data_IF_763944273752
#
_entry.id   IF_763944273752
#
_cell.length_a   1.000
_cell.length_b   1.000
_cell.length_c   1.000
_cell.angle_alpha   90.00
_cell.angle_beta   90.00
_cell.angle_gamma   90.00
#
_symmetry.space_group_name_H-M   'P 1'
#
loop_
_entity.id
_entity.type
_entity.pdbx_description
1 polymer ?
#
# COMPACT_ATOMS: atom_id res chain seq x y z
N UNK A 1 11.95 -22.48 -8.39
CA UNK A 1 10.81 -22.77 -8.59
C UNK A 1 10.27 -22.98 -7.27
N UNK A 2 10.06 -22.18 -6.04
CA UNK A 2 8.78 -21.90 -5.23
C UNK A 2 8.16 -20.74 -5.09
N UNK A 3 6.90 -20.68 -5.32
CA UNK A 3 6.11 -19.72 -5.25
C UNK A 3 5.64 -19.85 -4.02
N UNK A 4 5.62 -19.23 -3.08
CA UNK A 4 4.00 -18.56 -2.03
C UNK A 4 3.77 -17.55 -2.13
N UNK A 5 2.32 -17.62 -2.11
CA UNK A 5 0.90 -17.75 -1.55
C UNK A 5 1.19 -17.34 -0.82
N UNK A 6 2.38 -17.12 0.36
CA UNK A 6 2.08 -16.03 1.75
C UNK A 6 2.46 -14.56 1.41
N UNK A 7 1.10 -13.92 1.57
CA UNK A 7 -0.22 -14.77 1.96
C UNK A 7 -1.17 -13.17 1.31
N UNK A 8 -1.66 -12.91 0.08
CA UNK A 8 -2.67 -12.08 -0.16
C UNK A 8 -3.89 -12.19 0.89
N UNK A 9 -4.17 -13.12 1.02
CA UNK A 9 -5.35 -13.08 2.58
C UNK A 9 -4.72 -13.05 3.57
N UNK A 10 -3.33 -13.24 4.42
CA UNK A 10 -2.96 -12.50 5.57
C UNK A 10 -2.98 -10.92 5.46
N UNK A 11 -2.91 -10.31 4.50
CA UNK A 11 -2.87 -9.02 4.58
C UNK A 11 -4.30 -8.10 4.28
N UNK A 12 -5.26 -9.16 3.76
CA UNK A 12 -6.81 -9.34 3.40
C UNK A 12 -7.36 -9.39 4.81
N UNK A 13 -6.57 -10.35 5.73
CA UNK A 13 -7.42 -10.42 6.97
C UNK A 13 -6.79 -9.66 7.89
N UNK A 14 -5.42 -9.12 7.96
CA UNK A 14 -5.30 -8.11 9.03
C UNK A 14 -5.91 -6.88 8.51
N UNK A 15 -6.08 -6.55 7.03
CA UNK A 15 -7.30 -5.09 6.58
C UNK A 15 -8.64 -5.82 7.46
N UNK A 16 -9.16 -6.78 7.20
CA UNK A 16 -10.12 -6.92 8.09
C UNK A 16 -10.63 -7.03 9.68
N UNK A 17 -8.93 -7.76 9.82
CA UNK A 17 -9.19 -7.77 11.69
C UNK A 17 -8.95 -6.10 12.50
N UNK A 18 -8.09 -5.45 11.91
CA UNK A 18 -7.53 -4.24 12.15
C UNK A 18 -9.03 -3.24 12.56
N UNK A 19 -9.39 -2.77 13.54
CA UNK A 19 -10.59 -2.11 14.06
C UNK A 19 -9.84 -1.14 13.70
N UNK A 20 -10.69 -0.90 11.77
CA UNK A 20 -11.03 0.26 11.44
C UNK A 20 -11.87 1.50 12.19
N UNK A 21 -12.12 1.13 13.58
CA UNK A 21 -12.81 2.42 14.45
C UNK A 21 -12.06 3.70 14.26
N UNK A 22 -12.91 4.84 14.10
CA UNK A 22 -12.17 6.19 13.83
C UNK A 22 -11.78 6.75 15.23
N UNK A 23 -11.73 6.27 16.52
CA UNK A 23 -11.88 7.27 17.24
C UNK A 23 -10.22 6.84 18.07
N UNK A 24 -9.01 6.91 17.71
CA UNK A 24 -7.95 7.41 18.81
C UNK A 24 -7.23 8.02 17.68
N UNK A 25 -6.23 8.62 17.26
CA UNK A 25 -5.09 9.52 16.74
C UNK A 25 -4.08 8.78 16.56
N UNK A 26 -3.79 7.70 17.55
CA UNK A 26 -2.74 6.85 17.71
C UNK A 26 -2.87 5.57 17.02
N UNK A 27 -3.90 5.30 17.03
CA UNK A 27 -4.59 4.59 16.19
C UNK A 27 -4.04 4.95 14.17
N UNK A 28 -4.78 6.13 14.01
CA UNK A 28 -4.47 6.39 12.60
C UNK A 28 -2.81 6.22 12.31
N UNK A 29 -1.98 6.68 13.29
CA UNK A 29 -0.96 7.11 13.20
C UNK A 29 -0.17 5.31 12.76
N UNK A 30 -0.73 4.38 13.79
CA UNK A 30 -0.25 2.83 13.53
C UNK A 30 -0.71 2.48 12.36
N UNK A 31 -1.98 2.48 12.13
CA UNK A 31 -2.41 2.21 10.50
C UNK A 31 -1.73 2.70 9.19
N UNK A 32 -1.62 3.93 8.78
CA UNK A 32 -0.53 4.52 8.38
C UNK A 32 1.02 3.82 8.28
N UNK A 33 1.40 3.94 9.14
CA UNK A 33 2.78 2.60 9.62
C UNK A 33 2.55 1.69 8.90
N UNK A 34 1.51 1.08 9.06
CA UNK A 34 1.50 -0.82 8.72
C UNK A 34 1.20 -0.60 7.17
N UNK A 35 0.31 0.81 6.66
CA UNK A 35 -0.15 0.63 5.37
C UNK A 35 1.64 1.32 4.34
N UNK A 36 2.82 1.67 4.94
CA UNK A 36 3.78 2.88 4.49
C UNK A 36 4.00 1.13 4.33
N UNK A 37 5.19 0.29 5.48
CA UNK A 37 5.39 -0.77 5.49
C UNK A 37 4.93 -1.86 4.49
N UNK A 38 3.95 -1.91 4.21
CA UNK A 38 3.07 -2.84 2.76
C UNK A 38 4.06 -2.56 1.86
N UNK A 39 4.08 -1.21 1.19
CA UNK A 39 4.44 -0.34 0.27
C UNK A 39 5.39 -0.72 0.17
N UNK A 40 6.58 0.00 0.97
CA UNK A 40 8.17 -0.58 1.19
C UNK A 40 7.86 -2.24 0.79
N UNK A 41 7.68 -2.80 1.79
CA UNK A 41 7.67 -4.64 0.79
C UNK A 41 7.59 -5.02 -0.43
N UNK A 42 7.00 -4.41 -0.78
CA UNK A 42 6.06 -4.56 -2.07
C UNK A 42 7.18 -3.70 -3.48
N UNK A 43 7.97 -2.84 -2.85
CA UNK A 43 8.81 -2.40 -3.21
C UNK A 43 10.04 -2.74 -3.35
N UNK A 44 10.76 -3.53 -2.09
CA UNK A 44 11.74 -4.35 -2.19
C UNK A 44 11.30 -5.76 -2.81
N UNK A 45 10.08 -6.12 -2.93
CA UNK A 45 9.92 -7.42 -4.11
C UNK A 45 9.93 -7.03 -5.22
N UNK A 46 10.16 -5.38 -5.62
CA UNK A 46 9.88 -4.90 -7.33
C UNK A 46 8.11 -5.29 -7.61
N UNK A 47 7.34 -5.17 -6.93
CA UNK A 47 6.10 -5.78 -7.10
C UNK A 47 5.39 -4.33 -7.30
N UNK A 48 4.53 -4.28 -8.08
CA UNK A 48 3.29 -3.62 -7.93
C UNK A 48 2.24 -3.87 -8.46
N UNK A 49 1.05 -4.04 -7.72
CA UNK A 49 -0.48 -4.21 -7.62
C UNK A 49 -1.59 -3.45 -7.19
N UNK A 50 -2.71 -3.76 -7.71
CA UNK A 50 -3.94 -3.07 -7.14
C UNK A 50 -4.12 -2.58 -5.74
N UNK A 51 -3.48 -4.06 -4.70
CA UNK A 51 -3.19 -3.28 -3.22
C UNK A 51 -2.31 -1.98 -2.91
N UNK A 52 -1.20 -1.42 -3.81
CA UNK A 52 -0.70 -0.78 -3.74
C UNK A 52 -1.41 0.62 -4.07
N UNK A 53 -2.69 0.54 -4.84
CA UNK A 53 -3.30 1.94 -4.92
C UNK A 53 -4.05 2.02 -3.75
N UNK A 54 -5.02 0.89 -3.20
CA UNK A 54 -5.61 1.15 -2.31
C UNK A 54 -4.98 1.23 -1.22
N UNK A 55 -3.92 0.85 -0.57
CA UNK A 55 -2.96 2.04 0.16
C UNK A 55 -2.61 3.35 -0.02
N UNK A 56 -2.51 3.43 -0.97
CA UNK A 56 -2.17 4.80 -1.09
C UNK A 56 -3.04 5.59 -1.18
N UNK A 57 -4.37 5.14 -1.54
CA UNK A 57 -5.73 5.53 -1.73
C UNK A 57 -6.36 6.00 -0.11
N UNK A 58 -5.68 4.91 0.65
CA UNK A 58 -6.46 4.81 2.47
C UNK A 58 -5.18 6.29 2.94
N UNK A 59 -4.22 5.96 2.72
CA UNK A 59 -2.97 7.04 3.42
C UNK A 59 -3.50 8.34 2.76
N UNK A 60 -4.00 8.83 1.72
CA UNK A 60 -4.58 9.79 1.28
C UNK A 60 -6.02 10.22 2.16
N UNK A 61 -6.88 9.39 2.53
CA UNK A 61 -8.12 9.73 3.80
C UNK A 61 -7.57 10.12 4.72
N UNK A 62 -6.48 9.31 5.25
CA UNK A 62 -6.32 9.52 6.23
C UNK A 62 -5.37 11.12 6.49
N UNK A 63 -4.72 11.04 5.84
CA UNK A 63 -3.95 13.15 5.85
C UNK A 63 -4.63 14.07 5.58
N UNK A 64 -6.05 13.29 4.53
CA UNK A 64 -7.59 14.33 4.66
C UNK A 64 -7.81 14.69 5.66
N UNK A 65 -8.10 13.30 6.88
CA UNK A 65 -8.48 13.24 8.22
C UNK A 65 -7.85 14.56 9.03
N UNK A 66 -6.65 14.16 8.96
CA UNK A 66 -5.70 14.61 9.42
C UNK A 66 -5.71 16.37 9.50
N UNK A 67 -5.98 16.67 8.33
CA UNK A 67 -5.97 18.19 7.90
C UNK A 67 -4.15 18.45 7.01
N UNK A 68 -3.81 17.14 6.65
CA UNK A 68 -2.54 17.51 6.09
C UNK A 68 -2.83 17.40 4.51
N UNK A 69 -1.69 18.29 3.54
CA UNK A 69 -2.00 18.70 2.59
C UNK A 69 -1.61 17.44 1.76
N UNK A 70 -2.41 17.16 0.79
CA UNK A 70 -1.91 15.71 -0.28
C UNK A 70 -0.53 16.31 -1.32
N UNK A 71 0.57 15.49 -0.58
CA UNK A 71 2.11 15.87 -1.04
C UNK A 71 1.72 15.48 -2.66
N UNK A 72 2.70 16.00 -3.33
CA UNK A 72 3.02 15.42 -4.87
C UNK A 72 3.33 14.14 -5.41
N UNK A 73 4.57 13.87 -4.25
CA UNK A 73 5.22 12.20 -3.88
C UNK A 73 4.15 11.48 -4.11
N UNK A 74 2.66 11.58 -3.38
CA UNK A 74 1.64 10.71 -3.32
C UNK A 74 1.23 10.66 -4.24
N UNK A 75 0.91 11.69 -5.34
CA UNK A 75 0.44 11.32 -6.45
C UNK A 75 0.50 10.81 -7.50
N UNK A 76 1.98 11.36 -7.43
CA UNK A 76 2.73 10.67 -8.82
C UNK A 76 3.22 9.11 -8.70
N UNK A 77 3.23 8.68 -7.72
CA UNK A 77 3.31 7.28 -7.04
C UNK A 77 2.38 6.86 -7.28
N UNK A 78 1.10 7.28 -6.76
CA UNK A 78 -0.10 6.03 -7.24
C UNK A 78 -0.54 6.25 -8.52
N UNK A 79 0.05 7.65 -9.62
CA UNK A 79 -0.39 7.51 -10.75
C UNK A 79 0.26 6.66 -11.48
N UNK A 80 1.65 6.43 -11.32
CA UNK A 80 2.95 5.76 -11.97
C UNK A 80 2.44 4.47 -11.64
N UNK A 81 1.88 3.45 -10.06
CA UNK A 81 1.61 2.35 -9.87
C UNK A 81 0.26 2.33 -10.45
N UNK A 82 -0.71 2.95 -11.15
CA UNK A 82 -2.19 2.15 -11.58
C UNK A 82 -1.41 2.48 -13.20
N UNK A 83 -0.70 3.05 -13.61
CA UNK A 83 -0.22 3.00 -15.37
C UNK A 83 0.34 1.49 -15.09
N UNK A 84 1.31 1.28 -14.45
CA UNK A 84 2.01 0.05 -14.68
C UNK A 84 0.84 -1.06 -14.41
N UNK A 85 -0.22 -0.84 -13.71
CA UNK A 85 -1.28 -1.84 -13.34
C UNK A 85 -1.53 -2.22 -14.70
N UNK A 86 -2.03 -1.27 -15.13
CA UNK A 86 -2.56 -1.66 -16.71
C UNK A 86 -1.51 -2.28 -17.43
N UNK A 87 -0.39 -1.16 -17.73
CA UNK A 87 0.71 -1.58 -18.85
C UNK A 87 1.51 -2.97 -18.89
N UNK A 88 1.53 -3.64 -17.48
CA UNK A 88 2.24 -4.79 -17.51
C UNK A 88 0.76 -5.92 -18.24
N UNK A 89 0.27 -5.81 -18.74
CA UNK A 89 -0.99 -6.94 -19.21
C UNK A 89 -0.70 -6.59 -20.60
N UNK A 90 -0.68 -5.16 -21.16
CA UNK A 90 -0.12 -5.31 -22.19
C UNK A 90 1.41 -5.85 -22.53
N UNK A 91 2.65 -5.72 -21.70
CA UNK A 91 4.20 -6.05 -21.84
C UNK A 91 3.53 -7.70 -21.90
N UNK A 92 3.06 -8.25 -21.27
CA UNK A 92 3.20 -9.52 -21.40
C UNK A 92 2.44 -10.25 -21.91
N UNK A 93 1.01 -10.52 -22.26
CA UNK A 93 0.00 -11.17 -23.01
C UNK A 93 -0.64 -10.30 -24.40
N UNK A 94 0.47 -8.89 -24.92
CA UNK A 94 -0.31 -8.06 -25.63
C UNK A 94 -1.59 -7.55 -25.52
N UNK A 95 -2.33 -7.08 -25.90
CA UNK A 95 -3.81 -6.38 -26.44
C UNK A 95 -4.85 -7.79 -26.16
N UNK A 96 -4.90 -8.37 -24.81
CA UNK A 96 -6.17 -8.83 -24.74
C UNK A 96 -7.40 -8.82 -23.24
N UNK A 97 -8.06 -9.77 -23.24
CA UNK A 97 -8.99 -9.66 -21.85
C UNK A 97 -8.69 -9.08 -21.14
N UNK A 98 -7.40 -9.43 -20.34
CA UNK A 98 -7.23 -8.74 -18.71
C UNK A 98 -6.09 -7.13 -19.03
N UNK A 99 -5.71 -7.13 -19.92
CA UNK A 99 -5.75 -5.77 -20.52
C UNK A 99 -6.97 -4.90 -20.06
N UNK A 100 -7.62 -5.18 -20.95
CA UNK A 100 -9.39 -4.45 -20.53
C UNK A 100 -9.61 -4.23 -19.64
N UNK A 101 -9.93 -5.76 -18.97
CA UNK A 101 -10.40 -5.52 -17.47
C UNK A 101 -9.50 -4.89 -16.52
N UNK A 102 -8.28 -4.55 -16.92
CA UNK A 102 -7.99 -3.91 -16.21
C UNK A 102 -7.47 -2.26 -16.14
N UNK A 103 -7.79 -2.03 -17.30
CA UNK A 103 -8.22 -0.77 -17.92
C UNK A 103 -9.56 -0.59 -17.27
N UNK A 104 -10.83 -1.27 -17.82
CA UNK A 104 -11.62 -1.07 -17.03
C UNK A 104 -12.34 -0.61 -15.09
N UNK A 105 -10.99 -1.82 -14.74
CA UNK A 105 -11.40 -1.72 -13.21
C UNK A 105 -10.61 -0.36 -12.42
N UNK A 106 -9.57 -0.05 -12.86
CA UNK A 106 -8.32 0.88 -12.80
C UNK A 106 -8.88 1.85 -13.33
N UNK A 107 -8.43 2.14 -14.62
CA UNK A 107 -8.73 3.57 -14.90
C UNK A 107 -10.78 3.84 -15.22
N UNK A 108 -11.24 3.24 -15.18
CA UNK A 108 -12.36 3.43 -15.31
C UNK A 108 -13.22 3.36 -14.19
N UNK A 109 -12.93 2.72 -13.28
CA UNK A 109 -13.22 2.34 -11.88
C UNK A 109 -12.51 3.30 -11.03
N UNK A 110 -11.50 2.92 -10.51
CA UNK A 110 -11.03 3.73 -9.58
C UNK A 110 -10.44 5.51 -9.97
N UNK A 111 -9.74 5.00 -10.77
CA UNK A 111 -9.69 6.66 -11.23
C UNK A 111 -10.76 7.95 -11.49
N UNK A 112 -11.64 7.44 -12.66
CA UNK A 112 -12.67 7.87 -13.04
C UNK A 112 -13.80 8.30 -11.64
N UNK A 113 -14.05 7.35 -10.99
CA UNK A 113 -14.77 7.86 -9.89
C UNK A 113 -13.95 8.73 -8.57
N UNK A 114 -12.56 8.56 -9.06
CA UNK A 114 -11.56 9.70 -7.97
C UNK A 114 -12.05 10.91 -8.87
N UNK A 115 -11.79 10.95 -10.33
CA UNK A 115 -12.15 11.87 -10.99
C UNK A 115 -14.15 12.86 -10.79
N UNK A 116 -14.73 11.92 -10.86
CA UNK A 116 -16.09 12.61 -10.16
C UNK A 116 -16.73 12.86 -8.97
N UNK A 117 -15.64 12.53 -7.98
CA UNK A 117 -15.75 12.66 -6.17
C UNK A 117 -15.38 13.97 -5.88
N UNK A 118 -15.62 14.98 -6.91
CA UNK A 118 -15.14 16.61 -6.52
C UNK A 118 -14.11 16.29 -5.42
N UNK A 119 -14.45 16.45 -3.85
CA UNK A 119 -13.81 16.56 -2.95
C UNK A 119 -12.50 15.35 -2.90
N UNK A 120 -12.58 14.15 -3.46
CA UNK A 120 -11.48 13.11 -3.60
C UNK A 120 -10.51 13.33 -5.09
N UNK A 121 -10.82 14.15 -5.93
CA UNK A 121 -10.14 14.28 -6.27
C UNK A 121 -8.46 14.57 -6.51
N UNK A 122 -8.24 15.50 -5.72
CA UNK A 122 -6.69 16.02 -5.39
C UNK A 122 -5.84 14.56 -5.42
N UNK A 123 -5.68 13.63 -5.78
CA UNK A 123 -5.12 12.33 -6.25
C UNK A 123 -4.85 12.46 -7.79
N UNK A 124 -6.09 12.69 -8.50
CA UNK A 124 -6.28 12.81 -9.81
C UNK A 124 -6.04 14.24 -10.35
N UNK A 125 -5.97 15.37 -9.16
CA UNK A 125 -6.81 16.90 -9.70
C UNK A 125 -5.51 17.48 -10.53
N UNK A 126 -5.30 18.27 -11.75
CA UNK A 126 -4.02 18.66 -12.11
C UNK A 126 -2.88 18.46 -12.86
N UNK A 127 -2.87 16.97 -12.99
CA UNK A 127 -2.10 15.94 -13.32
C UNK A 127 -2.41 16.17 -15.45
N UNK A 128 -1.30 16.55 -15.90
CA UNK A 128 -1.47 16.96 -17.44
C UNK A 128 -1.13 15.74 -18.13
N UNK A 129 -0.20 14.44 -17.60
CA UNK A 129 0.00 13.82 -17.60
C UNK A 129 -1.13 12.17 -18.00
N UNK A 130 -1.92 12.60 -16.85
CA UNK A 130 -2.86 11.86 -16.86
C UNK A 130 -3.89 11.72 -17.88
N UNK A 131 -4.17 13.15 -17.99
CA UNK A 131 -4.67 13.06 -19.94
C UNK A 131 -3.71 12.22 -21.01
N UNK A 132 -2.93 12.70 -21.11
CA UNK A 132 -1.89 11.68 -21.98
C UNK A 132 -1.81 10.17 -21.87
N UNK A 133 -1.62 9.94 -20.49
CA UNK A 133 -2.33 8.23 -20.08
C UNK A 133 -3.86 7.87 -20.68
N UNK A 134 -4.42 8.31 -20.61
CA UNK A 134 -6.11 8.42 -20.70
C UNK A 134 -6.12 7.93 -22.49
N UNK A 135 -5.48 9.33 -23.11
CA UNK A 135 -5.86 9.21 -24.46
C UNK A 135 -4.81 7.42 -25.35
N UNK A 136 -3.75 7.57 -24.86
CA UNK A 136 -3.10 6.34 -24.95
C UNK A 136 -3.76 4.89 -24.61
N UNK A 137 -4.15 4.96 -23.45
CA UNK A 137 -4.68 3.57 -22.58
C UNK A 137 -5.87 3.33 -23.85
N UNK A 138 -6.41 4.25 -23.74
CA UNK A 138 -7.90 4.27 -24.73
C UNK A 138 -7.98 4.04 -26.74
N UNK A 139 -6.53 4.63 -26.90
CA UNK A 139 -5.98 4.24 -28.42
C UNK A 139 -5.50 2.89 -28.81
N UNK A 140 -5.05 2.25 -27.66
CA UNK A 140 -4.33 0.92 -27.58
C UNK A 140 -5.18 0.01 -28.36
N UNK A 141 -6.56 0.49 -28.61
CA UNK A 141 -7.68 -0.76 -29.21
C UNK A 141 -7.41 -0.15 -30.87
N UNK A 142 -6.86 0.86 -31.46
CA UNK A 142 -6.79 1.03 -32.82
C UNK A 142 -5.35 1.49 -33.33
N UNK A 143 -4.46 2.01 -32.24
CA UNK A 143 -2.98 2.09 -32.81
C UNK A 143 -2.14 1.44 -32.21
N UNK A 144 -1.73 0.43 -33.65
CA UNK A 144 -0.29 -0.33 -33.29
C UNK A 144 0.92 0.20 -32.73
N UNK A 145 0.91 1.92 -32.95
CA UNK A 145 2.08 2.68 -32.90
C UNK A 145 1.96 2.93 -31.20
N UNK A 146 0.84 3.26 -30.64
CA UNK A 146 0.65 2.97 -29.41
C UNK A 146 0.89 2.15 -28.49
N UNK A 147 0.47 0.90 -29.38
CA UNK A 147 0.57 -0.61 -28.39
C UNK A 147 2.32 -0.44 -28.12
N UNK A 148 2.67 -0.47 -29.49
CA UNK A 148 4.75 -0.34 -29.66
C UNK A 148 4.86 0.25 -28.53
N UNK A 149 4.55 1.62 -28.39
CA UNK A 149 5.43 2.40 -27.86
C UNK A 149 5.32 2.05 -26.51
N UNK A 150 3.75 1.88 -25.96
CA UNK A 150 3.78 1.40 -24.36
C UNK A 150 4.27 0.31 -23.57
N UNK A 151 4.28 -1.11 -24.71
CA UNK A 151 5.01 -2.15 -24.40
C UNK A 151 6.75 -1.83 -24.47
N UNK A 152 7.27 -0.85 -24.57
CA UNK A 152 8.64 -0.40 -24.61
C UNK A 152 8.67 0.69 -23.67
N UNK A 153 7.97 1.01 -22.33
CA UNK A 153 8.17 1.96 -22.04
C UNK A 153 8.31 0.77 -20.46
N UNK A 154 9.24 1.52 -19.59
CA UNK A 154 9.63 0.65 -18.60
C UNK A 154 8.63 1.25 -16.82
N UNK A 155 7.67 1.25 -17.07
CA UNK A 155 6.68 1.70 -15.99
C UNK A 155 6.84 0.65 -14.67
N UNK A 156 7.00 -0.14 -14.82
CA UNK A 156 7.35 -0.84 -13.49
C UNK A 156 8.62 -0.54 -12.93
N UNK A 157 9.37 0.21 -13.75
CA UNK A 157 10.86 1.06 -12.29
C UNK A 157 10.38 1.84 -12.60
N UNK A 158 9.49 3.10 -13.30
CA UNK A 158 9.22 4.44 -13.14
C UNK A 158 8.30 3.85 -11.37
N UNK A 159 7.25 3.30 -11.66
CA UNK A 159 6.51 3.32 -10.71
C UNK A 159 7.25 2.72 -9.31
N UNK A 160 8.19 1.90 -9.19
CA UNK A 160 8.87 1.59 -8.17
C UNK A 160 9.93 3.03 -7.61
N UNK A 161 10.29 3.44 -8.21
CA UNK A 161 11.01 5.07 -8.40
C UNK A 161 10.02 5.71 -7.70
N UNK A 162 8.98 6.38 -8.07
CA UNK A 162 8.30 7.00 -7.19
C UNK A 162 7.35 6.79 -5.82
N UNK A 163 7.31 5.45 -5.95
CA UNK A 163 7.12 4.79 -4.79
C UNK A 163 8.08 5.08 -3.84
N UNK A 164 9.05 4.73 -4.03
CA UNK A 164 10.50 5.23 -3.16
C UNK A 164 10.53 6.61 -3.06
N UNK A 165 10.38 7.34 -3.64
CA UNK A 165 10.39 8.90 -3.59
C UNK A 165 9.51 8.97 -2.05
N UNK A 166 8.07 8.68 -2.63
CA UNK A 166 6.62 8.98 -1.57
C UNK A 166 7.47 8.51 -0.74
N UNK A 167 7.80 7.43 -0.42
CA UNK A 167 7.81 6.45 0.91
C UNK A 167 9.01 7.09 1.92
N UNK A 168 10.51 7.83 1.38
CA UNK A 168 11.05 8.78 1.92
C UNK A 168 10.35 9.92 2.19
N UNK A 169 9.74 10.44 1.70
CA UNK A 169 9.48 12.38 2.19
C UNK A 169 8.12 11.70 3.12
N UNK A 170 7.31 10.37 3.25
CA UNK A 170 6.52 9.72 3.95
C UNK A 170 7.00 9.21 5.74
N UNK A 171 8.09 8.91 5.56
CA UNK A 171 9.10 8.33 6.76
C UNK A 171 9.61 9.58 7.00
N UNK A 172 10.37 10.76 6.25
CA UNK A 172 11.02 11.95 6.95
C UNK A 172 9.87 12.69 7.95
N UNK A 173 8.18 12.42 7.13
CA UNK A 173 7.39 13.65 8.07
C UNK A 173 6.95 12.77 9.19
N UNK A 174 7.35 11.30 9.63
CA UNK A 174 6.71 10.89 10.78
C UNK A 174 7.68 11.09 11.95
N UNK A 175 8.48 11.60 11.59
CA UNK A 175 10.08 11.95 12.37
C UNK A 175 10.90 10.69 12.89
N UNK A 176 12.07 10.44 12.90
CA UNK A 176 12.22 9.39 14.04
C UNK A 176 11.13 8.98 15.17
N UNK A 177 11.60 7.67 15.01
CA UNK A 177 10.50 7.15 15.64
C UNK A 177 11.10 7.07 17.45
N UNK A 178 10.40 7.06 18.63
CA UNK A 178 10.65 7.19 19.96
C UNK A 178 12.30 6.72 20.04
N UNK A 179 11.93 5.26 19.17
CA UNK A 179 13.42 4.56 19.46
C UNK A 179 14.48 5.18 18.82
N UNK A 180 14.30 5.67 17.49
CA UNK A 180 15.62 6.15 16.61
C UNK A 180 15.63 7.34 17.16
N UNK A 181 15.13 8.06 18.05
CA UNK A 181 15.41 9.59 19.03
C UNK A 181 15.99 9.16 20.07
N UNK A 182 16.08 7.93 20.56
CA UNK A 182 16.96 7.48 21.72
C UNK A 182 18.02 6.32 21.24
N UNK A 183 18.00 5.43 20.26
CA UNK A 183 19.11 5.24 19.57
C UNK A 183 20.27 6.35 19.29
N UNK A 184 20.01 7.54 18.60
CA UNK A 184 21.11 8.39 18.64
C UNK A 184 21.42 8.65 19.67
N UNK A 185 20.76 8.52 20.66
CA UNK A 185 21.61 9.17 22.33
C UNK A 185 22.72 8.02 23.30
N UNK A 186 21.96 6.52 22.25
CA UNK A 186 23.01 5.33 23.04
C UNK A 186 23.08 4.60 21.80
N UNK A 187 24.69 4.78 22.17
CA UNK A 187 25.94 4.13 20.82
C UNK A 187 25.44 2.65 21.05
N UNK A 188 24.70 1.74 20.51
CA UNK A 188 25.09 0.24 20.14
C UNK A 188 24.26 -1.04 21.00
N UNK A 189 22.82 -0.92 21.26
CA UNK A 189 22.16 -1.97 21.71
C UNK A 189 20.33 -2.12 21.26
N UNK A 190 19.81 -0.92 20.55
CA UNK A 190 18.48 -0.74 20.87
C UNK A 190 17.39 -1.57 19.43
N UNK A 191 18.30 -2.27 18.76
CA UNK A 191 17.43 -2.87 17.57
C UNK A 191 16.59 -3.68 17.83
N UNK A 192 17.15 -4.31 18.91
CA UNK A 192 16.31 -6.08 19.28
C UNK A 192 15.40 -5.17 20.36
N UNK A 193 15.16 -4.16 21.08
CA UNK A 193 14.45 -3.93 22.00
C UNK A 193 12.98 -3.29 21.27
N UNK A 194 13.31 -2.89 19.72
CA UNK A 194 12.15 -2.26 19.16
C UNK A 194 11.30 -3.27 18.34
N UNK A 195 11.37 -4.13 18.23
CA UNK A 195 11.34 -5.33 17.58
C UNK A 195 10.32 -6.06 18.84
N UNK A 196 11.17 -6.16 20.09
CA UNK A 196 10.00 -6.78 21.23
C UNK A 196 9.01 -5.86 21.62
N UNK A 197 9.29 -4.17 21.81
CA UNK A 197 8.19 -3.72 21.97
C UNK A 197 6.93 -3.40 20.65
N UNK A 198 7.05 -3.83 19.76
CA UNK A 198 6.34 -3.52 18.73
C UNK A 198 5.78 -5.20 18.72
N UNK A 199 5.91 -5.82 19.10
CA UNK A 199 6.17 -7.30 19.25
C UNK A 199 4.65 -7.43 20.43
N UNK A 200 5.17 -6.81 21.86
CA UNK A 200 4.58 -6.52 23.16
C UNK A 200 3.52 -5.83 22.60
N UNK A 201 3.39 -4.36 22.06
CA UNK A 201 1.82 -4.22 21.53
C UNK A 201 1.19 -4.58 20.51
N UNK A 202 1.34 -5.87 19.78
CA UNK A 202 0.71 -6.49 18.79
C UNK A 202 -0.17 -7.82 20.15
N UNK A 203 0.82 -8.22 20.90
CA UNK A 203 0.21 -8.89 21.91
C UNK A 203 -0.80 -8.40 22.85
N UNK A 204 -0.46 -6.91 23.15
CA UNK A 204 -1.62 -6.00 24.50
C UNK A 204 -2.95 -6.19 23.24
N UNK A 205 -2.49 -6.22 22.26
CA UNK A 205 -3.88 -5.49 21.01
C UNK A 205 -4.50 -6.76 21.21
N UNK A 206 -4.24 -7.89 20.60
CA UNK A 206 -4.65 -9.45 20.57
C UNK A 206 -5.00 -9.64 21.91
N UNK A 207 -4.55 -9.36 23.16
CA UNK A 207 -5.08 -9.82 24.59
C UNK A 207 -6.30 -9.03 24.54
N UNK A 208 -6.15 -7.53 24.52
CA UNK A 208 -7.76 -7.00 24.70
C UNK A 208 -8.78 -6.88 23.75
N UNK A 209 -8.80 -8.00 22.72
CA UNK A 209 -9.60 -7.93 21.44
C UNK A 209 -9.97 -9.71 22.01
N UNK A 210 -9.70 -10.15 22.84
CA UNK A 210 -9.88 -11.32 23.63
C UNK A 210 -10.90 -11.24 24.97
N UNK A 211 -10.51 -10.46 25.30
CA UNK A 211 -11.30 -9.76 27.04
C UNK A 211 -12.80 -9.18 25.82
N UNK A 212 -12.93 -8.46 25.39
CA UNK A 212 -14.19 -8.51 24.29
C UNK A 212 -14.90 -9.21 24.05
N UNK A 213 -14.34 -10.43 23.59
CA UNK A 213 -14.74 -11.80 23.19
C UNK A 213 -15.60 -12.95 23.99
N UNK A 214 -14.37 -12.70 25.19
CA UNK A 214 -14.91 -13.49 26.71
C UNK A 214 -16.45 -12.52 27.23
N UNK A 215 -16.72 -11.54 26.63
CA UNK A 215 -18.40 -10.99 27.08
C UNK A 215 -19.22 -11.66 26.07
N UNK A 216 -18.43 -11.84 24.88
CA UNK A 216 -19.54 -12.34 23.96
C UNK A 216 -19.30 -13.89 23.33
N UNK A 217 -19.83 -14.63 23.97
CA UNK A 217 -19.88 -16.37 23.44
C UNK A 217 -19.24 -16.53 22.02
N UNK A 218 -18.18 -17.26 21.73
CA UNK A 218 -17.93 -18.12 20.83
C UNK A 218 -16.67 -17.81 19.74
N UNK A 219 -15.45 -18.30 19.76
CA UNK A 219 -14.74 -18.98 19.29
C UNK A 219 -13.31 -18.65 18.94
N UNK A 220 -12.54 -19.33 20.11
CA UNK A 220 -10.94 -19.10 20.16
C UNK A 220 -10.42 -20.25 19.20
N UNK A 221 -10.15 -19.96 18.28
CA UNK A 221 -8.87 -21.61 17.70
C UNK A 221 -8.26 -20.80 16.53
N UNK A 222 -9.12 -19.87 15.92
CA UNK A 222 -8.12 -19.21 14.38
C UNK A 222 -7.03 -17.71 15.07
N UNK A 223 -7.17 -17.20 16.25
CA UNK A 223 -6.83 -15.34 16.37
C UNK A 223 -4.95 -16.33 16.11
N UNK A 224 -4.97 -17.01 17.37
CA UNK A 224 -3.55 -17.35 18.03
C UNK A 224 -3.12 -18.39 16.93
N UNK A 225 -3.41 -19.22 16.01
CA UNK A 225 -2.61 -19.09 14.82
C UNK A 225 -2.36 -18.05 13.71
N UNK A 226 -3.15 -16.85 13.90
CA UNK A 226 -2.44 -15.86 13.02
C UNK A 226 -1.65 -14.61 13.30
N UNK A 227 -1.54 -14.51 14.90
CA UNK A 227 -0.62 -13.80 15.21
C UNK A 227 0.64 -14.65 15.32
N UNK A 228 0.85 -16.03 15.80
CA UNK A 228 2.39 -16.83 15.40
C UNK A 228 3.30 -16.67 13.77
N UNK A 229 1.58 -16.32 12.99
CA UNK A 229 2.14 -16.83 11.01
C UNK A 229 2.26 -15.17 11.81
N UNK A 230 1.81 -14.27 12.11
CA UNK A 230 2.96 -12.60 11.61
C UNK A 230 4.04 -12.74 11.87
N UNK A 231 4.78 -13.03 13.53
CA UNK A 231 5.26 -13.58 14.07
C UNK A 231 6.40 -14.29 13.46
N UNK A 232 6.32 -15.48 12.40
CA UNK A 232 6.82 -15.90 11.40
C UNK A 232 7.26 -15.11 9.96
N UNK A 233 6.06 -14.38 9.35
CA UNK A 233 6.85 -13.50 8.60
C UNK A 233 7.60 -12.57 9.11
N UNK A 234 7.42 -11.82 9.93
CA UNK A 234 8.76 -10.75 10.46
C UNK A 234 9.83 -11.24 10.75
N UNK A 235 10.00 -12.31 11.22
CA UNK A 235 11.35 -13.23 11.59
C UNK A 235 11.76 -14.08 9.84
N UNK A 236 11.39 -14.31 9.22
CA UNK A 236 11.71 -14.76 7.46
C UNK A 236 12.13 -13.98 7.03
N UNK A 237 12.38 -12.60 6.79
CA UNK A 237 12.77 -11.46 6.45
C UNK A 237 14.08 -11.16 6.67
N UNK A 238 14.70 -11.86 7.44
CA UNK A 238 15.97 -10.84 8.71
C UNK A 238 17.15 -11.91 8.61
N UNK A 239 16.82 -13.19 7.55
CA UNK A 239 18.56 -13.99 7.12
C UNK A 239 18.67 -14.40 5.78
#
# INVERSE_FOLDING_TARGET
MRSSAVQDHVIKNLLQVLPLSSAAAEDTRFKKAVLLRTIQSEVSNATVTETTLQALELIKEMDRNDGVEIGESLKVAYFAAAVECMVKYLALEGINGKYFEAVKRVWRGRIGNLEKSGNKSELVRDNAELTWWKNDLEAVLWDAKVVKRLMNLNTRVEALQKRRAFLGEAWALRGPSFIEAVTTTSNGAGELAAEQEVVARVLELAANEEDKLVAGKGKVSNFTMTACSVLIILYSQCS
#
